data_IF_893060479809
#
_entry.id   IF_893060479809
#
_cell.length_a   1.000
_cell.length_b   1.000
_cell.length_c   1.000
_cell.angle_alpha   90.00
_cell.angle_beta   90.00
_cell.angle_gamma   90.00
#
_symmetry.space_group_name_H-M   'P 1'
#
loop_
_entity.id
_entity.type
_entity.pdbx_description
1 polymer ?
#
# COMPACT_ATOMS: atom_id res chain seq x y z
N UNK A 1 -30.09 -0.87 45.84
CA UNK A 1 -30.41 -1.85 45.30
C UNK A 1 -29.26 -2.89 44.77
N UNK A 2 -29.23 -4.36 45.28
CA UNK A 2 -28.41 -5.69 44.60
C UNK A 2 -28.28 -4.88 43.24
N UNK A 3 -26.63 -4.67 42.80
CA UNK A 3 -26.96 -5.31 41.35
C UNK A 3 -26.33 -6.49 40.75
N UNK A 4 -27.32 -7.09 39.81
CA UNK A 4 -27.05 -8.43 39.78
C UNK A 4 -26.77 -8.58 37.88
N UNK A 5 -25.86 -9.01 37.93
CA UNK A 5 -25.42 -9.60 36.51
C UNK A 5 -26.20 -10.68 35.70
N UNK A 6 -26.84 -9.90 34.72
CA UNK A 6 -28.27 -10.29 33.59
C UNK A 6 -27.57 -11.59 32.58
N UNK A 7 -26.13 -11.66 33.14
CA UNK A 7 -25.80 -13.11 32.43
C UNK A 7 -25.77 -14.34 33.70
N UNK A 8 -24.96 -14.14 34.30
CA UNK A 8 -25.23 -14.93 35.48
C UNK A 8 -25.26 -15.04 36.91
N UNK A 9 -26.47 -14.17 36.68
CA UNK A 9 -27.65 -14.13 37.94
C UNK A 9 -26.70 -13.73 39.15
N UNK A 10 -25.71 -13.73 39.67
CA UNK A 10 -24.74 -13.26 40.80
C UNK A 10 -24.96 -11.98 41.19
N UNK A 11 -25.16 -11.76 42.32
CA UNK A 11 -25.19 -10.04 42.90
C UNK A 11 -23.36 -9.69 43.20
N UNK A 12 -23.47 -8.54 42.42
CA UNK A 12 -22.41 -8.06 42.69
C UNK A 12 -22.10 -7.06 43.65
N UNK A 13 -21.09 -6.85 44.60
CA UNK A 13 -20.86 -5.82 45.33
C UNK A 13 -20.64 -4.55 44.57
N UNK A 14 -20.91 -3.63 45.64
CA UNK A 14 -20.80 -2.13 44.68
C UNK A 14 -18.83 -2.09 44.26
N UNK A 15 -18.91 -2.03 42.82
CA UNK A 15 -17.50 -1.88 42.48
C UNK A 15 -16.82 -3.07 42.04
N UNK A 16 -17.81 -4.34 41.87
CA UNK A 16 -17.26 -5.64 40.98
C UNK A 16 -17.91 -5.59 40.08
N UNK A 17 -17.07 -6.17 39.31
CA UNK A 17 -17.73 -6.15 37.52
C UNK A 17 -17.46 -7.84 37.58
N UNK A 18 -18.71 -8.81 37.04
CA UNK A 18 -18.77 -9.73 36.91
C UNK A 18 -18.02 -10.02 35.83
N UNK A 19 -17.27 -11.73 35.94
CA UNK A 19 -16.22 -12.28 35.21
C UNK A 19 -17.15 -12.15 33.16
N UNK A 20 -18.12 -12.74 33.01
CA UNK A 20 -19.19 -12.23 32.59
C UNK A 20 -18.85 -11.38 31.40
N UNK A 21 -19.06 -10.40 32.26
CA UNK A 21 -18.67 -8.47 31.41
C UNK A 21 -17.22 -8.79 31.24
N UNK A 22 -16.08 -9.31 31.74
CA UNK A 22 -15.31 -8.72 31.76
C UNK A 22 -15.08 -10.04 30.61
N UNK A 23 -15.37 -11.14 30.72
CA UNK A 23 -14.75 -11.88 28.90
C UNK A 23 -15.72 -11.21 27.36
N UNK A 24 -16.59 -10.45 27.96
CA UNK A 24 -17.61 -9.51 26.54
C UNK A 24 -16.51 -8.00 26.33
N UNK A 25 -16.03 -7.25 27.25
CA UNK A 25 -14.58 -6.43 26.93
C UNK A 25 -13.69 -7.43 26.49
N UNK A 26 -13.63 -7.55 25.25
CA UNK A 26 -12.66 -8.18 24.91
C UNK A 26 -11.48 -7.65 25.22
N UNK A 27 -10.24 -8.26 25.92
CA UNK A 27 -9.26 -8.74 26.64
C UNK A 27 -8.16 -7.84 25.61
N UNK A 28 -8.07 -6.44 26.05
CA UNK A 28 -7.10 -5.88 25.77
C UNK A 28 -5.47 -6.20 26.29
N UNK A 29 -4.54 -7.13 25.52
CA UNK A 29 -3.65 -7.79 26.06
C UNK A 29 -2.64 -6.88 26.47
N UNK A 30 -2.31 -6.19 27.52
CA UNK A 30 -1.05 -4.93 28.02
C UNK A 30 0.08 -6.09 27.71
N UNK A 31 -0.02 -6.72 26.35
CA UNK A 31 1.24 -7.60 26.32
C UNK A 31 1.89 -7.69 25.08
N UNK A 32 1.29 -7.45 23.66
CA UNK A 32 1.36 -8.34 22.19
C UNK A 32 2.10 -6.68 21.83
N UNK A 33 3.38 -6.44 22.19
CA UNK A 33 4.36 -5.71 21.42
C UNK A 33 4.81 -5.68 19.65
N UNK A 34 4.26 -5.47 18.94
CA UNK A 34 4.18 -6.08 17.61
C UNK A 34 5.90 -5.83 17.56
N UNK A 35 6.45 -6.75 16.72
CA UNK A 35 7.76 -6.32 16.13
C UNK A 35 8.03 -5.67 15.63
N UNK A 36 9.09 -4.87 15.91
CA UNK A 36 9.40 -3.48 14.76
C UNK A 36 9.39 -3.74 12.96
N UNK A 37 9.87 -5.15 12.56
CA UNK A 37 9.75 -5.20 11.49
C UNK A 37 8.71 -5.70 10.59
N UNK A 38 7.53 -6.03 11.49
CA UNK A 38 5.87 -6.17 11.30
C UNK A 38 5.58 -4.87 11.42
N UNK A 39 5.97 -4.11 11.72
CA UNK A 39 5.68 -2.05 12.06
C UNK A 39 6.24 -1.56 11.15
N UNK A 40 7.25 -2.19 10.16
CA UNK A 40 7.95 -1.32 9.21
C UNK A 40 7.17 -1.92 8.03
N UNK A 41 6.84 -2.98 8.23
CA UNK A 41 5.85 -3.38 6.53
C UNK A 41 7.02 -4.01 5.97
N UNK A 42 7.88 -4.95 6.36
CA UNK A 42 9.28 -5.93 6.32
C UNK A 42 8.48 -7.49 6.29
N UNK A 43 7.82 -7.52 5.02
CA UNK A 43 7.05 -9.05 5.32
C UNK A 43 6.13 -9.52 4.41
N UNK A 44 5.84 -10.03 3.86
CA UNK A 44 4.42 -10.36 3.22
C UNK A 44 3.23 -10.17 4.25
N UNK A 45 2.55 -9.27 3.77
CA UNK A 45 1.18 -9.15 4.56
C UNK A 45 0.23 -10.30 4.91
N UNK A 46 0.43 -11.37 4.63
CA UNK A 46 -0.31 -12.52 4.60
C UNK A 46 -0.08 -12.93 6.39
N UNK A 47 1.02 -12.86 6.88
CA UNK A 47 1.31 -13.80 8.56
C UNK A 47 1.15 -12.53 9.16
N UNK A 48 0.52 -11.63 9.23
CA UNK A 48 0.03 -10.96 10.46
C UNK A 48 -1.42 -10.57 10.57
N UNK A 49 -2.38 -11.37 10.57
CA UNK A 49 -3.99 -11.15 10.77
C UNK A 49 -4.09 -11.11 12.35
N UNK A 50 -3.26 -10.62 12.67
CA UNK A 50 -3.79 -11.12 14.50
C UNK A 50 -5.11 -9.99 14.69
N UNK A 51 -6.23 -10.98 14.65
CA UNK A 51 -7.56 -10.87 15.32
C UNK A 51 -8.21 -10.45 13.92
N UNK A 52 -8.03 -10.88 12.79
CA UNK A 52 -9.00 -10.55 11.60
C UNK A 52 -9.58 -9.22 11.30
N UNK A 53 -8.43 -8.17 11.48
CA UNK A 53 -9.20 -6.86 11.39
C UNK A 53 -8.63 -6.23 10.06
N UNK A 54 -8.33 -7.67 9.02
CA UNK A 54 -8.46 -7.07 7.49
C UNK A 54 -9.49 -7.61 7.07
N UNK A 55 -10.66 -8.25 7.77
CA UNK A 55 -11.78 -8.83 7.24
C UNK A 55 -11.82 -9.87 6.15
N UNK A 56 -10.76 -10.41 6.03
CA UNK A 56 -10.36 -11.73 5.08
C UNK A 56 -11.62 -12.37 5.18
N UNK A 57 -12.18 -12.99 4.20
CA UNK A 57 -13.28 -14.44 3.72
C UNK A 57 -14.82 -13.72 4.24
N UNK A 58 -14.75 -12.36 4.50
CA UNK A 58 -16.40 -11.82 5.23
C UNK A 58 -17.15 -10.69 3.92
N UNK A 59 -17.96 -11.20 3.79
CA UNK A 59 -19.03 -10.23 3.16
C UNK A 59 -19.19 -9.11 3.98
N UNK A 60 -19.34 -7.62 3.15
CA UNK A 60 -19.99 -6.22 3.52
C UNK A 60 -21.17 -6.71 4.15
N UNK A 61 -22.16 -6.93 3.48
CA UNK A 61 -23.28 -7.08 3.83
C UNK A 61 -23.89 -9.13 3.69
N UNK A 62 -23.56 -10.21 3.75
CA UNK A 62 -24.30 -10.00 5.90
C UNK A 62 -23.44 -9.52 6.73
N UNK A 63 -22.15 -10.02 6.67
CA UNK A 63 -21.65 -10.24 7.72
C UNK A 63 -21.16 -9.11 9.03
N UNK A 64 -21.02 -8.05 8.33
CA UNK A 64 -20.05 -6.91 8.68
C UNK A 64 -21.12 -5.84 8.85
N UNK A 65 -21.95 -5.99 8.16
CA UNK A 65 -22.86 -4.70 8.12
C UNK A 65 -24.92 -5.15 7.85
N UNK A 66 -25.58 -5.06 8.94
CA UNK A 66 -26.89 -5.02 9.01
C UNK A 66 -27.38 -4.91 7.41
N UNK A 67 -28.65 -5.77 6.87
CA UNK A 67 -28.95 -5.61 5.78
C UNK A 67 -29.85 -5.05 5.87
N UNK A 68 -30.63 -3.95 4.85
CA UNK A 68 -31.90 -3.38 4.89
C UNK A 68 -33.04 -4.53 4.54
N UNK A 69 -34.12 -4.20 4.71
CA UNK A 69 -34.93 -4.77 4.14
C UNK A 69 -34.74 -5.05 2.71
N UNK A 70 -34.85 -6.34 2.42
CA UNK A 70 -35.17 -6.97 1.08
C UNK A 70 -33.66 -6.49 0.40
N UNK A 71 -32.59 -6.27 1.16
CA UNK A 71 -31.65 -6.15 0.35
C UNK A 71 -30.42 -7.63 0.00
N UNK A 72 -30.20 -7.44 -1.06
CA UNK A 72 -29.58 -8.56 -1.65
C UNK A 72 -28.06 -8.36 -2.37
N UNK A 73 -27.20 -8.86 -1.66
CA UNK A 73 -25.49 -8.65 -2.24
C UNK A 73 -25.55 -9.01 -3.37
N UNK A 74 -25.10 -8.29 -4.40
CA UNK A 74 -24.70 -9.26 -5.77
C UNK A 74 -23.27 -9.27 -6.24
N UNK A 75 -22.30 -8.61 -5.96
CA UNK A 75 -21.13 -9.24 -5.94
C UNK A 75 -19.94 -8.30 -5.05
N UNK A 76 -18.83 -8.66 -4.17
CA UNK A 76 -17.97 -8.10 -3.76
C UNK A 76 -16.84 -8.28 -4.25
N UNK A 77 -15.99 -6.77 -4.59
CA UNK A 77 -14.42 -6.94 -4.92
C UNK A 77 -13.26 -6.21 -4.07
N UNK A 78 -12.02 -6.85 -4.26
CA UNK A 78 -11.21 -6.41 -3.47
C UNK A 78 -10.76 -5.52 -4.23
N UNK A 79 -10.73 -3.96 -3.94
CA UNK A 79 -10.79 -3.18 -5.08
C UNK A 79 -9.26 -2.59 -4.53
N UNK A 80 -8.58 -2.41 -3.49
CA UNK A 80 -7.49 -1.65 -2.87
C UNK A 80 -6.16 -2.03 -2.01
N UNK A 81 -5.83 -0.94 -1.48
CA UNK A 81 -4.96 -1.65 -0.32
C UNK A 81 -4.19 -0.38 -0.03
N UNK A 82 -5.14 0.46 1.13
CA UNK A 82 -4.04 1.65 1.36
C UNK A 82 -2.81 1.84 2.30
N UNK A 83 -2.18 1.64 2.28
CA UNK A 83 -1.25 2.08 3.07
C UNK A 83 -0.24 3.64 3.50
N UNK A 84 -0.14 4.37 4.34
CA UNK A 84 0.18 5.26 4.71
C UNK A 84 2.05 4.88 5.80
N UNK A 85 3.02 4.97 5.79
CA UNK A 85 3.93 4.45 6.67
C UNK A 85 4.37 5.01 7.55
N UNK A 86 4.27 6.31 7.53
CA UNK A 86 4.27 7.29 8.60
C UNK A 86 3.08 7.41 10.02
N UNK A 87 1.89 7.13 8.96
CA UNK A 87 0.89 6.52 10.38
C UNK A 87 0.79 5.27 10.62
N UNK A 88 1.91 4.48 10.25
CA UNK A 88 1.59 2.88 10.44
C UNK A 88 0.03 2.23 9.79
N UNK A 89 -0.54 2.78 8.76
CA UNK A 89 -1.81 3.08 8.44
C UNK A 89 -1.95 1.59 7.57
N UNK A 90 -2.47 0.34 7.45
CA UNK A 90 -2.61 -1.01 6.18
C UNK A 90 -4.14 -1.38 6.55
N UNK A 91 -4.42 -0.73 5.34
CA UNK A 91 -6.20 -0.77 5.46
C UNK A 91 -6.40 -1.70 3.78
N UNK A 92 -7.01 -2.58 3.90
CA UNK A 92 -7.64 -3.30 2.71
C UNK A 92 -9.02 -2.91 2.20
N UNK A 93 -9.04 -2.22 1.42
CA UNK A 93 -10.49 -1.54 0.54
C UNK A 93 -11.39 -2.56 -0.27
N UNK A 94 -12.48 -2.88 -0.09
CA UNK A 94 -13.84 -3.83 -0.37
C UNK A 94 -14.83 -2.71 -0.61
N UNK A 95 -15.00 -3.27 -2.27
CA UNK A 95 -16.21 -2.72 -2.61
C UNK A 95 -17.28 -3.93 -2.54
N UNK A 96 -18.60 -3.49 -2.28
CA UNK A 96 -19.35 -4.49 -2.47
C UNK A 96 -20.79 -3.87 -2.60
N UNK A 97 -22.00 -4.12 -3.97
CA UNK A 97 -22.62 -3.79 -4.80
C UNK A 97 -23.65 -4.48 -4.25
N UNK A 98 -24.88 -3.90 -4.00
CA UNK A 98 -26.18 -4.60 -3.16
C UNK A 98 -27.18 -3.58 -4.73
N UNK A 99 -28.43 -4.49 -4.14
CA UNK A 99 -29.49 -3.51 -5.16
C UNK A 99 -29.94 -2.20 -5.06
N UNK A 100 -29.32 -2.33 -3.65
CA UNK A 100 -29.88 -0.61 -3.04
C UNK A 100 -28.84 0.30 -2.90
N UNK A 101 -27.57 -0.37 -2.48
CA UNK A 101 -26.39 0.54 -2.58
C UNK A 101 -25.45 -0.09 -2.67
N UNK A 102 -24.23 1.30 -2.83
CA UNK A 102 -22.83 0.80 -3.08
C UNK A 102 -22.10 0.66 -1.52
N UNK A 103 -21.44 -0.20 -0.86
CA UNK A 103 -20.77 0.20 0.17
C UNK A 103 -19.33 -0.01 -0.37
N UNK A 104 -18.37 0.31 0.02
CA UNK A 104 -16.84 0.92 0.58
C UNK A 104 -16.61 0.64 1.76
N UNK A 105 -15.57 -0.07 2.12
CA UNK A 105 -15.43 -0.31 3.59
C UNK A 105 -13.81 -0.93 3.35
N UNK A 106 -12.82 0.39 3.82
CA UNK A 106 -11.42 0.69 4.37
C UNK A 106 -11.29 -0.47 5.63
N UNK A 107 -11.17 -1.43 5.86
CA UNK A 107 -10.36 -2.14 7.16
C UNK A 107 -9.22 -2.62 7.23
N UNK A 108 -8.80 -2.25 8.30
CA UNK A 108 -7.49 -2.80 8.89
C UNK A 108 -6.73 -2.24 10.22
N UNK A 109 -5.16 -1.71 10.21
CA UNK A 109 -4.86 -1.06 11.39
C UNK A 109 -4.03 -0.19 11.11
N UNK A 110 -3.83 0.57 12.39
CA UNK A 110 -3.12 1.63 12.99
C UNK A 110 -2.24 1.73 13.26
N UNK A 111 -1.07 2.47 14.24
CA UNK A 111 -0.54 2.41 15.38
C UNK A 111 -1.45 2.56 16.63
N UNK A 112 -2.05 2.92 16.62
CA UNK A 112 -2.95 3.28 17.92
C UNK A 112 -4.08 2.15 17.73
N UNK A 113 -4.69 1.55 16.93
CA UNK A 113 -5.90 0.25 16.59
C UNK A 113 -6.10 0.19 15.10
N UNK A 114 -7.65 -0.75 15.49
CA UNK A 114 -8.13 -1.07 14.82
C UNK A 114 -8.93 0.40 13.46
N UNK A 115 -8.32 0.82 12.60
CA UNK A 115 -8.68 1.62 11.76
C UNK A 115 -9.52 1.51 10.28
N UNK A 116 -10.86 1.54 10.55
CA UNK A 116 -11.61 1.31 9.41
C UNK A 116 -12.48 2.84 9.04
N UNK A 117 -12.59 2.45 7.63
CA UNK A 117 -13.51 3.55 6.95
C UNK A 117 -14.81 2.54 6.31
N UNK A 118 -16.15 3.57 6.39
CA UNK A 118 -17.21 2.97 5.73
C UNK A 118 -17.81 4.22 4.34
N UNK A 119 -17.97 4.13 3.60
CA UNK A 119 -18.82 4.93 2.53
C UNK A 119 -19.58 4.09 1.77
N UNK A 120 -20.75 4.55 2.05
CA UNK A 120 -21.95 4.06 1.37
C UNK A 120 -23.31 5.12 0.36
N UNK A 121 -23.41 4.80 -0.77
CA UNK A 121 -23.46 5.73 -1.43
C UNK A 121 -25.05 4.65 -1.85
N UNK A 122 -25.95 5.18 -2.42
CA UNK A 122 -27.66 4.95 -2.83
C UNK A 122 -27.54 4.27 -4.24
N UNK A 123 -27.50 3.57 -4.62
CA UNK A 123 -27.49 3.41 -6.27
C UNK A 123 -28.43 4.12 -6.82
N UNK A 124 -29.36 5.04 -6.54
CA UNK A 124 -30.11 5.84 -7.63
C UNK A 124 -29.33 6.95 -7.59
N UNK A 125 -28.65 7.43 -6.44
CA UNK A 125 -27.99 8.95 -6.48
C UNK A 125 -26.48 8.50 -7.34
N UNK A 126 -26.24 7.56 -7.63
CA UNK A 126 -24.93 7.27 -8.47
C UNK A 126 -25.43 7.89 -9.81
N UNK A 127 -24.67 8.89 -10.16
CA UNK A 127 -24.44 9.47 -11.70
C UNK A 127 -23.50 8.82 -12.13
N UNK A 128 -22.59 8.48 -11.40
CA UNK A 128 -21.34 8.01 -12.48
C UNK A 128 -20.06 7.27 -11.44
N UNK A 129 -19.31 6.79 -11.81
CA UNK A 129 -18.19 5.87 -11.22
C UNK A 129 -16.74 6.56 -11.71
N UNK A 130 -15.81 7.01 -11.91
CA UNK A 130 -14.43 7.15 -12.14
C UNK A 130 -13.52 6.26 -11.59
N UNK A 131 -13.21 5.47 -11.99
CA UNK A 131 -11.87 4.46 -11.36
C UNK A 131 -10.41 4.86 -11.97
N UNK A 132 -9.35 5.11 -12.00
CA UNK A 132 -8.15 5.64 -12.79
C UNK A 132 -6.91 4.81 -12.24
N UNK A 133 -6.60 3.70 -12.59
CA UNK A 133 -5.12 3.00 -12.79
C UNK A 133 -4.14 4.09 -12.96
N UNK A 134 -2.92 4.41 -12.13
CA UNK A 134 -2.42 5.80 -12.47
C UNK A 134 -0.72 5.02 -12.34
N UNK A 135 0.13 6.20 -12.48
CA UNK A 135 1.82 5.99 -11.65
C UNK A 135 1.74 7.21 -10.78
N UNK A 136 2.01 7.27 -9.63
CA UNK A 136 2.87 8.39 -9.19
C UNK A 136 4.57 8.45 -8.93
N UNK A 137 4.94 9.87 -9.12
CA UNK A 137 6.23 9.80 -8.45
C UNK A 137 5.74 10.38 -6.67
N UNK A 138 6.60 9.27 -5.97
CA UNK A 138 6.79 9.30 -4.73
C UNK A 138 8.18 10.53 -4.58
N UNK A 139 8.05 11.81 -4.50
CA UNK A 139 9.31 12.41 -4.24
C UNK A 139 9.87 11.95 -2.87
N UNK A 140 9.29 12.37 -1.86
CA UNK A 140 10.04 10.95 -0.59
C UNK A 140 10.60 10.15 -0.52
N UNK A 141 9.91 9.50 -1.32
CA UNK A 141 10.41 7.79 -1.67
C UNK A 141 12.17 8.08 -2.66
N UNK A 142 12.30 8.72 -3.68
CA UNK A 142 12.79 9.61 -4.08
C UNK A 142 14.54 10.05 -3.64
N UNK A 143 14.10 10.71 -2.39
CA UNK A 143 14.68 11.69 -1.72
C UNK A 143 15.47 10.36 -0.47
N UNK A 144 14.77 9.62 -0.11
CA UNK A 144 14.88 8.70 1.26
C UNK A 144 15.79 7.63 0.77
N UNK A 145 15.18 7.59 -0.89
CA UNK A 145 16.33 6.36 -1.48
C UNK A 145 17.96 6.80 -2.06
N UNK A 146 17.67 8.27 -2.68
CA UNK A 146 19.21 9.31 -2.71
C UNK A 146 19.54 8.97 -1.62
N UNK A 147 19.17 9.43 -0.32
CA UNK A 147 19.63 9.72 0.90
C UNK A 147 20.45 8.06 1.29
N UNK A 148 19.78 7.03 0.96
CA UNK A 148 20.00 5.66 1.50
C UNK A 148 21.31 5.31 0.90
N UNK A 149 21.92 5.48 -0.60
CA UNK A 149 22.46 5.44 -1.44
C UNK A 149 23.83 6.29 -1.07
N UNK A 150 24.15 7.20 -0.60
CA UNK A 150 25.25 7.04 0.81
C UNK A 150 25.63 6.63 0.87
N UNK A 151 25.57 5.63 1.45
CA UNK A 151 25.91 4.34 2.17
C UNK A 151 26.68 3.61 1.26
N UNK A 152 26.19 2.51 0.49
CA UNK A 152 27.23 1.72 -1.03
C UNK A 152 27.93 3.01 -1.57
N UNK A 153 27.57 4.09 -1.47
CA UNK A 153 28.56 4.67 -2.44
C UNK A 153 29.70 4.90 -1.93
N UNK A 154 29.76 5.30 -0.39
CA UNK A 154 31.01 5.25 0.98
C UNK A 154 31.58 3.89 1.05
N UNK A 155 31.00 2.93 0.56
CA UNK A 155 31.38 1.41 0.84
C UNK A 155 32.23 1.29 -0.45
N UNK A 156 31.83 1.63 -1.49
CA UNK A 156 31.69 1.55 -2.85
C UNK A 156 33.45 2.25 -3.23
N UNK A 157 33.39 3.57 -2.38
CA UNK A 157 34.42 4.47 -2.50
C UNK A 157 36.08 4.08 -1.64
N UNK A 158 35.75 2.94 -0.70
CA UNK A 158 36.63 2.49 0.23
C UNK A 158 37.36 1.65 -0.67
N UNK A 159 36.45 0.43 -1.49
CA UNK A 159 36.22 -0.51 -2.43
C UNK A 159 37.49 -0.14 -3.49
N UNK A 160 37.17 0.72 -3.74
CA UNK A 160 37.54 1.60 -5.01
C UNK A 160 39.15 1.68 -4.45
N UNK A 161 39.81 1.46 -3.50
CA UNK A 161 41.48 1.35 -3.42
C UNK A 161 41.99 0.34 -3.64
N UNK A 162 41.34 -0.38 -3.96
CA UNK A 162 41.70 -2.30 -4.44
C UNK A 162 42.84 -1.68 -6.08
N UNK A 163 43.71 -2.55 -6.67
CA UNK A 163 44.08 -2.20 -7.88
C UNK A 163 43.13 -1.98 -8.95
N UNK A 164 43.58 -0.88 -10.05
CA UNK A 164 42.49 -0.20 -10.59
C UNK A 164 41.84 -1.34 -11.71
N UNK A 165 42.30 -2.50 -12.24
CA UNK A 165 41.76 -3.27 -13.51
C UNK A 165 40.68 -4.14 -12.48
N UNK A 166 41.10 -4.97 -11.19
CA UNK A 166 39.68 -5.11 -10.38
C UNK A 166 39.05 -4.57 -9.74
N UNK A 167 39.12 -3.23 -9.29
CA UNK A 167 38.03 -2.17 -9.32
C UNK A 167 37.02 -2.12 -10.34
N UNK A 168 37.71 -1.84 -11.85
CA UNK A 168 36.97 -1.54 -13.03
C UNK A 168 35.91 -2.80 -13.29
N UNK A 169 36.51 -3.65 -12.95
CA UNK A 169 35.47 -5.49 -12.82
C UNK A 169 34.68 -5.53 -12.38
N UNK A 170 35.02 -5.17 -10.94
CA UNK A 170 34.19 -5.22 -9.93
C UNK A 170 33.02 -4.07 -9.87
N UNK A 171 33.13 -3.03 -10.42
CA UNK A 171 32.19 -1.53 -10.72
C UNK A 171 31.71 -2.19 -12.19
N UNK A 172 31.58 -2.65 -13.01
CA UNK A 172 31.10 -3.27 -14.11
C UNK A 172 30.27 -4.43 -13.59
N UNK A 173 30.81 -5.22 -13.05
CA UNK A 173 30.33 -6.95 -12.52
C UNK A 173 28.87 -6.15 -11.53
N UNK A 174 29.07 -5.28 -11.11
CA UNK A 174 27.96 -4.81 -9.86
C UNK A 174 26.84 -3.88 -10.81
N UNK A 175 26.97 -3.46 -12.19
CA UNK A 175 26.10 -2.74 -12.92
C UNK A 175 25.22 -4.00 -13.31
N UNK A 176 25.73 -5.51 -13.64
CA UNK A 176 24.95 -6.51 -14.55
C UNK A 176 23.48 -6.74 -13.56
N UNK A 177 23.49 -6.50 -12.35
CA UNK A 177 22.10 -6.48 -11.57
C UNK A 177 21.40 -5.94 -12.37
N UNK A 178 21.77 -4.63 -12.99
CA UNK A 178 20.31 -3.42 -13.09
C UNK A 178 19.49 -4.68 -14.63
N UNK A 179 20.59 -5.17 -15.18
CA UNK A 179 19.62 -6.09 -16.47
C UNK A 179 19.01 -7.19 -16.10
N UNK A 180 19.45 -8.07 -14.62
CA UNK A 180 18.96 -9.37 -14.48
C UNK A 180 17.69 -9.20 -13.59
N UNK A 181 18.05 -8.09 -12.27
CA UNK A 181 16.69 -8.32 -11.71
C UNK A 181 15.76 -7.89 -12.16
N UNK A 182 14.11 -8.36 -12.51
CA UNK A 182 12.73 -8.00 -12.38
C UNK A 182 12.38 -7.02 -11.61
N UNK A 183 11.79 -6.01 -11.81
CA UNK A 183 10.90 -5.46 -10.46
C UNK A 183 11.56 -4.80 -9.11
N UNK A 184 12.59 -5.54 -8.89
CA UNK A 184 13.52 -4.81 -7.46
C UNK A 184 14.19 -3.53 -7.83
N UNK A 185 13.38 -2.66 -8.39
CA UNK A 185 14.07 -1.26 -8.84
C UNK A 185 15.13 -0.51 -7.25
N UNK A 186 14.74 -1.11 -6.17
CA UNK A 186 15.74 -0.49 -5.10
C UNK A 186 17.13 -1.17 -5.05
N UNK A 187 17.13 -2.40 -5.12
CA UNK A 187 18.46 -3.18 -5.27
C UNK A 187 19.06 -2.61 -6.43
N UNK A 188 18.78 -2.72 -7.57
CA UNK A 188 19.58 -1.87 -8.59
C UNK A 188 20.01 -0.82 -8.58
N UNK A 189 19.28 0.20 -7.72
CA UNK A 189 19.94 1.76 -7.31
C UNK A 189 21.42 1.57 -6.32
N UNK A 190 20.73 1.13 -5.33
CA UNK A 190 21.88 0.31 -3.92
C UNK A 190 23.56 0.04 -4.87
N UNK A 191 23.02 -1.14 -5.34
CA UNK A 191 24.03 -1.84 -6.24
C UNK A 191 24.84 -0.94 -7.66
N UNK A 192 24.19 0.06 -7.87
CA UNK A 192 25.39 0.91 -8.96
C UNK A 192 25.42 2.42 -8.34
N UNK A 193 25.10 2.50 -7.28
CA UNK A 193 25.28 3.57 -6.32
C UNK A 193 27.00 3.27 -5.79
N UNK A 194 26.86 1.47 -5.52
CA UNK A 194 28.22 0.79 -4.71
C UNK A 194 29.29 1.06 -5.84
N UNK A 195 28.34 0.73 -7.48
CA UNK A 195 29.35 1.05 -8.65
C UNK A 195 30.04 2.04 -8.85
N UNK A 196 29.02 2.97 -8.86
CA UNK A 196 29.44 4.56 -8.84
C UNK A 196 30.60 4.96 -8.15
N UNK A 197 30.36 4.66 -6.87
CA UNK A 197 31.40 4.79 -5.54
C UNK A 197 33.07 4.22 -6.03
N UNK A 198 32.21 3.17 -6.88
CA UNK A 198 34.20 2.46 -7.26
C UNK A 198 34.65 2.60 -8.02
N UNK A 199 33.85 3.15 -9.36
CA UNK A 199 34.64 4.16 -10.31
C UNK A 199 35.05 5.48 -10.22
N UNK A 200 34.12 5.98 -9.26
CA UNK A 200 34.35 7.42 -9.50
C UNK A 200 35.80 7.59 -8.76
N UNK A 201 35.92 6.86 -7.56
CA UNK A 201 37.68 6.63 -6.53
C UNK A 201 38.87 6.10 -7.76
N UNK A 202 38.55 4.74 -8.15
CA UNK A 202 39.73 4.42 -8.98
C UNK A 202 39.87 5.27 -10.25
N UNK A 203 39.07 6.60 -10.81
CA UNK A 203 39.20 7.21 -11.91
C UNK A 203 39.88 8.00 -11.42
N UNK A 204 39.41 8.51 -10.27
CA UNK A 204 40.40 10.03 -9.46
C UNK A 204 41.61 9.52 -9.36
N UNK A 205 42.34 8.69 -8.89
CA UNK A 205 43.45 7.79 -8.13
C UNK A 205 44.03 7.80 -9.22
N UNK A 206 43.52 7.55 -10.69
CA UNK A 206 44.73 7.10 -11.61
C UNK A 206 44.54 8.48 -12.47
N UNK A 207 43.79 9.48 -12.63
CA UNK A 207 44.18 10.92 -12.79
C UNK A 207 45.41 10.88 -13.63
N UNK A 208 46.44 11.05 -12.70
CA UNK A 208 47.92 11.39 -12.71
C UNK A 208 48.90 10.21 -13.53
N UNK A 209 48.53 9.10 -12.36
CA UNK A 209 49.85 7.81 -12.80
C UNK A 209 49.08 7.26 -14.55
N UNK A 210 47.79 7.28 -14.82
CA UNK A 210 47.49 6.54 -16.09
C UNK A 210 46.55 7.58 -16.59
N UNK A 211 46.28 8.41 -17.56
CA UNK A 211 45.61 9.13 -18.27
C UNK A 211 44.57 8.68 -19.33
N UNK A 212 45.04 7.40 -19.88
CA UNK A 212 43.94 6.49 -20.76
C UNK A 212 43.17 6.04 -19.56
N UNK A 213 43.81 5.13 -18.85
CA UNK A 213 42.44 4.30 -17.89
C UNK A 213 41.50 5.29 -16.99
N UNK A 214 42.05 6.26 -16.59
CA UNK A 214 40.99 6.88 -15.81
C UNK A 214 40.26 7.51 -17.03
N UNK A 215 40.41 8.28 -18.34
CA UNK A 215 39.48 8.63 -18.88
C UNK A 215 38.29 7.72 -19.13
N UNK A 216 38.88 6.62 -19.30
CA UNK A 216 38.04 5.00 -19.74
C UNK A 216 37.04 4.80 -18.30
N UNK A 217 37.48 4.63 -17.32
CA UNK A 217 36.90 4.57 -15.86
C UNK A 217 35.86 5.79 -15.59
N UNK A 218 36.01 7.12 -15.96
CA UNK A 218 35.31 8.13 -15.90
C UNK A 218 34.24 8.28 -17.05
N UNK A 219 34.01 7.46 -18.29
CA UNK A 219 33.30 6.99 -19.11
C UNK A 219 32.30 6.11 -18.60
N UNK A 220 32.57 4.96 -18.06
CA UNK A 220 31.85 4.09 -17.10
C UNK A 220 31.28 4.56 -16.16
N UNK A 221 31.95 5.35 -15.13
CA UNK A 221 30.86 5.99 -14.37
C UNK A 221 29.54 7.30 -15.20
N UNK A 222 29.95 7.73 -16.43
CA UNK A 222 29.00 8.68 -16.42
C UNK A 222 27.81 7.96 -16.92
N UNK A 223 28.27 6.65 -17.61
CA UNK A 223 27.49 5.31 -18.04
C UNK A 223 26.47 5.00 -16.67
N UNK A 224 27.17 4.72 -15.29
CA UNK A 224 26.95 4.07 -14.43
C UNK A 224 25.78 5.34 -13.56
N UNK A 225 26.11 6.62 -13.54
CA UNK A 225 25.58 7.28 -13.41
C UNK A 225 24.10 7.95 -13.80
N UNK A 226 23.67 7.84 -14.95
CA UNK A 226 22.82 8.02 -15.76
C UNK A 226 21.86 6.43 -15.69
N UNK A 227 22.49 4.96 -15.39
CA UNK A 227 21.55 4.54 -15.13
C UNK A 227 21.17 4.27 -13.66
N UNK A 228 21.98 4.91 -12.92
CA UNK A 228 21.29 5.02 -11.18
C UNK A 228 20.59 6.41 -11.01
N UNK A 229 20.56 6.77 -11.73
CA UNK A 229 19.76 8.47 -11.72
C UNK A 229 18.01 7.63 -12.18
N UNK A 230 18.57 6.68 -13.68
CA UNK A 230 17.12 5.77 -13.91
C UNK A 230 16.74 5.38 -13.05
N UNK A 231 17.23 3.99 -12.46
CA UNK A 231 16.89 3.25 -11.13
C UNK A 231 16.00 3.85 -9.89
N UNK A 232 16.61 5.14 -9.61
CA UNK A 232 16.24 5.78 -8.95
C UNK A 232 14.40 6.65 -9.02
N UNK A 233 14.69 6.73 -10.48
CA UNK A 233 13.58 7.27 -10.96
C UNK A 233 12.36 6.26 -11.00
N UNK A 234 12.92 5.13 -11.69
CA UNK A 234 11.82 4.00 -11.58
C UNK A 234 11.52 3.44 -10.18
N UNK A 235 12.31 3.83 -9.27
CA UNK A 235 12.07 3.14 -8.04
C UNK A 235 10.92 4.01 -6.97
N UNK A 236 11.08 5.41 -7.21
CA UNK A 236 10.20 6.49 -7.62
C UNK A 236 8.29 6.10 -7.96
N UNK A 237 8.64 5.70 -9.09
CA UNK A 237 7.25 5.38 -9.53
C UNK A 237 6.84 4.34 -9.17
N UNK A 238 5.65 4.66 -8.09
CA UNK A 238 4.40 3.28 -8.00
C UNK A 238 2.98 3.51 -8.11
N UNK A 239 2.91 2.12 -8.05
CA UNK A 239 1.38 1.93 -8.84
C UNK A 239 0.41 3.18 -7.92
N UNK A 240 -0.89 3.69 -8.26
CA UNK A 240 -1.65 4.12 -7.72
C UNK A 240 -2.53 4.03 -8.37
N UNK A 241 -4.18 3.64 -7.18
CA UNK A 241 -5.13 3.78 -7.49
C UNK A 241 -5.83 5.00 -7.45
N UNK A 242 -6.51 6.05 -8.39
CA UNK A 242 -8.07 6.58 -7.55
C UNK A 242 -9.45 6.53 -7.92
N UNK A 243 -10.29 6.53 -6.68
CA UNK A 243 -11.77 5.88 -7.09
C UNK A 243 -12.40 7.74 -6.97
N UNK A 244 -13.15 7.84 -7.97
CA UNK A 244 -14.47 8.79 -7.85
C UNK A 244 -15.61 8.50 -7.58
N UNK A 245 -16.48 8.81 -6.89
CA UNK A 245 -18.04 8.28 -7.06
C UNK A 245 -18.58 9.89 -7.27
N UNK A 246 -19.33 10.17 -8.36
CA UNK A 246 -20.10 10.97 -8.80
C UNK A 246 -21.52 10.61 -8.76
N UNK A 247 -21.80 11.78 -7.66
CA UNK A 247 -23.85 11.75 -6.94
C UNK A 247 -24.60 12.59 -7.52
N UNK A 248 -25.78 12.47 -8.09
CA UNK A 248 -26.76 13.38 -9.14
C UNK A 248 -26.70 14.59 -7.87
N UNK A 249 -26.71 14.69 -6.60
CA UNK A 249 -27.02 15.63 -5.80
C UNK A 249 -25.88 16.30 -4.94
N UNK A 250 -24.48 16.17 -5.55
CA UNK A 250 -23.06 16.76 -4.87
C UNK A 250 -22.79 17.59 -5.64
N UNK A 251 -22.92 18.93 -4.86
CA UNK A 251 -22.37 20.18 -5.24
C UNK A 251 -21.07 20.14 -5.65
N UNK A 252 -21.13 20.07 -7.18
CA UNK A 252 -19.37 20.56 -8.01
C UNK A 252 -17.85 19.80 -7.44
N UNK A 253 -18.42 19.22 -6.21
CA UNK A 253 -16.66 18.00 -6.01
C UNK A 253 -17.19 16.43 -5.76
N UNK A 254 -17.13 15.73 -6.33
CA UNK A 254 -17.17 14.13 -6.25
C UNK A 254 -16.62 13.85 -4.93
N UNK A 255 -17.10 12.73 -4.24
CA UNK A 255 -16.41 12.02 -3.20
C UNK A 255 -15.17 11.28 -3.93
N UNK A 256 -14.32 12.17 -3.58
CA UNK A 256 -12.63 11.77 -3.68
C UNK A 256 -12.15 10.68 -2.62
N UNK A 257 -12.01 9.51 -3.11
CA UNK A 257 -10.74 8.48 -2.37
C UNK A 257 -9.57 9.15 -3.11
N UNK A 258 -9.09 9.37 -2.32
CA UNK A 258 -7.44 9.78 -3.06
C UNK A 258 -7.04 9.69 -2.06
N UNK A 259 -5.31 9.39 -2.73
CA UNK A 259 -4.11 9.03 -2.30
C UNK A 259 -3.62 10.81 -1.82
N UNK A 260 -4.22 11.51 -0.92
CA UNK A 260 -3.94 12.67 -0.99
C UNK A 260 -2.97 13.05 -0.05
N UNK A 261 -2.26 14.09 -0.89
CA UNK A 261 -0.68 14.56 -0.48
C UNK A 261 -0.82 15.70 0.54
N UNK A 262 -1.23 15.42 1.71
CA UNK A 262 -1.34 16.82 2.58
C UNK A 262 -0.50 16.32 3.81
N UNK A 263 0.52 17.06 4.22
CA UNK A 263 1.60 17.74 4.97
C UNK A 263 2.17 16.27 5.93
N UNK A 264 0.87 16.19 6.12
CA UNK A 264 0.72 15.26 7.75
C UNK A 264 -0.23 13.35 7.21
N UNK A 265 -0.37 13.30 5.87
CA UNK A 265 -1.10 12.18 5.45
C UNK A 265 -0.27 11.69 4.24
N UNK A 266 0.24 10.84 3.79
CA UNK A 266 0.46 9.98 2.63
C UNK A 266 -0.40 8.89 2.50
N UNK A 267 -1.20 8.74 2.48
CA UNK A 267 -2.06 7.27 2.30
C UNK A 267 -1.53 6.99 0.55
N UNK A 268 -0.75 6.14 0.55
CA UNK A 268 -0.81 5.58 -0.67
C UNK A 268 -1.60 4.60 -1.11
N UNK A 269 -2.94 4.49 -2.18
CA UNK A 269 -3.30 3.74 -2.78
C UNK A 269 -3.49 2.69 -3.56
N UNK A 270 -3.45 1.60 -3.06
CA UNK A 270 -2.64 0.21 -4.30
C UNK A 270 -3.86 -0.39 -4.51
N UNK A 271 -3.55 -0.90 -6.18
CA UNK A 271 -4.31 -1.71 -6.76
C UNK A 271 -4.16 -2.48 -5.91
N UNK A 272 -5.77 -3.50 -5.77
CA UNK A 272 -5.85 -4.71 -4.93
C UNK A 272 -6.02 -6.13 -6.22
N UNK A 273 -6.08 -7.40 -5.67
CA UNK A 273 -6.27 -8.18 -7.14
C UNK A 273 -7.60 -8.04 -7.77
N UNK A 274 -8.36 -7.22 -7.94
CA UNK A 274 -9.72 -7.12 -8.09
C UNK A 274 -9.73 -5.82 -9.16
N UNK A 275 -8.56 -4.57 -8.72
CA UNK A 275 -8.53 -3.68 -9.41
C UNK A 275 -9.44 -3.38 -10.99
N UNK A 276 -8.39 -4.58 -11.51
CA UNK A 276 -9.08 -4.20 -12.95
C UNK A 276 -10.12 -5.03 -13.44
N UNK A 277 -10.48 -5.70 -12.99
CA UNK A 277 -11.86 -6.37 -13.12
C UNK A 277 -12.96 -5.01 -12.57
N UNK A 278 -12.77 -4.53 -11.47
CA UNK A 278 -13.70 -3.55 -11.46
C UNK A 278 -13.76 -2.35 -12.14
N UNK A 279 -12.89 -2.13 -12.54
CA UNK A 279 -12.67 -0.63 -13.60
C UNK A 279 -13.49 -1.18 -14.78
N UNK A 280 -13.33 -2.24 -15.38
CA UNK A 280 -14.38 -3.06 -16.35
C UNK A 280 -15.92 -3.40 -15.98
N UNK A 281 -16.30 -3.30 -14.96
CA UNK A 281 -17.70 -4.11 -14.62
C UNK A 281 -18.19 -2.80 -14.28
N UNK A 282 -17.97 -2.33 -12.95
CA UNK A 282 -18.68 -1.79 -12.22
C UNK A 282 -19.53 -0.56 -12.50
N UNK A 283 -18.74 -0.28 -13.48
CA UNK A 283 -20.08 1.36 -14.70
C UNK A 283 -20.99 0.36 -15.26
N UNK A 284 -20.78 -0.59 -15.86
CA UNK A 284 -22.04 -1.49 -16.21
C UNK A 284 -22.77 -2.16 -15.72
N UNK A 285 -22.61 -2.26 -14.45
CA UNK A 285 -23.46 -3.11 -13.32
C UNK A 285 -23.76 -2.11 -12.35
N UNK A 286 -23.49 -1.05 -12.27
CA UNK A 286 -24.21 -0.04 -11.87
C UNK A 286 -25.24 0.26 -12.49
N UNK A 287 -24.73 0.44 -13.88
CA UNK A 287 -26.35 0.57 -14.95
C UNK A 287 -27.12 -0.26 -15.06
N UNK A 288 -26.37 -1.57 -15.50
CA UNK A 288 -27.81 -2.16 -15.81
C UNK A 288 -28.59 -2.43 -14.32
N UNK A 289 -28.35 -1.94 -13.17
CA UNK A 289 -29.28 -2.46 -12.06
C UNK A 289 -29.99 -0.95 -12.00
N UNK A 290 -29.61 -0.07 -12.36
CA UNK A 290 -30.65 1.35 -12.05
C UNK A 290 -31.25 0.99 -13.53
N UNK A 291 -31.12 0.38 -14.70
CA UNK A 291 -32.25 0.09 -15.94
C UNK A 291 -32.75 -0.95 -16.07
N UNK A 292 -32.39 -1.84 -15.53
CA UNK A 292 -33.25 -3.53 -15.64
C UNK A 292 -33.06 -3.83 -14.95
N UNK A 293 -33.34 -3.39 -12.88
CA UNK A 293 -33.75 -3.69 -12.15
C UNK A 293 -33.23 -5.00 -11.77
N UNK A 294 -34.10 -5.58 -11.64
CA UNK A 294 -34.27 -6.96 -10.79
C UNK A 294 -33.57 -8.39 -11.79
N UNK A 295 -33.76 -8.22 -13.43
CA UNK A 295 -33.05 -9.04 -14.30
C UNK A 295 -31.53 -8.54 -14.56
N UNK A 296 -31.25 -7.23 -14.18
CA UNK A 296 -29.93 -7.10 -13.70
C UNK A 296 -29.18 -7.14 -12.82
N UNK A 297 -29.72 -7.64 -11.67
CA UNK A 297 -29.27 -8.15 -10.47
C UNK A 297 -28.98 -9.69 -10.59
N UNK A 298 -29.74 -10.64 -11.75
CA UNK A 298 -29.47 -12.23 -11.48
C UNK A 298 -28.22 -11.96 -12.66
N UNK A 299 -28.19 -11.34 -13.50
CA UNK A 299 -27.31 -11.08 -14.69
C UNK A 299 -26.06 -11.01 -13.88
N UNK A 300 -25.71 -10.22 -13.16
CA UNK A 300 -24.70 -9.84 -12.35
C UNK A 300 -24.06 -10.92 -11.15
N UNK A 301 -25.17 -11.70 -10.59
CA UNK A 301 -25.01 -12.77 -9.41
C UNK A 301 -24.87 -13.95 -10.17
N UNK A 302 -25.39 -14.42 -11.52
CA UNK A 302 -24.48 -15.57 -12.17
C UNK A 302 -22.98 -15.68 -12.29
#
# INVERSE_FOLDING_TARGET
>A
MAKFCNQCGRPLAEGEVCRCQMKNMGTVSKGDGIPFGKLIGIGESDNNDVQGCFERGKEIVPDLIAPCEQEIPVKQYHLCNARSRIRGLWQEGKIQVTNKRILFRLSGRSWIGRAMSHTEFTIDEVAGVSISNGVRFGLWDFLVGFLISFIPLAIGWKIGGIPALLAYIVGVALAVPFFVFKKKHFIKALCLAAAEGILLFSSLRLMFEHPVLSRFGMFLGVIALILYIAALFLFALKPSLSISIMTKCASAEPVYIWSRQTMVSVMEVLPGKDADIVIEELGSMIRDIQTLGYEGIKKWKE
#
